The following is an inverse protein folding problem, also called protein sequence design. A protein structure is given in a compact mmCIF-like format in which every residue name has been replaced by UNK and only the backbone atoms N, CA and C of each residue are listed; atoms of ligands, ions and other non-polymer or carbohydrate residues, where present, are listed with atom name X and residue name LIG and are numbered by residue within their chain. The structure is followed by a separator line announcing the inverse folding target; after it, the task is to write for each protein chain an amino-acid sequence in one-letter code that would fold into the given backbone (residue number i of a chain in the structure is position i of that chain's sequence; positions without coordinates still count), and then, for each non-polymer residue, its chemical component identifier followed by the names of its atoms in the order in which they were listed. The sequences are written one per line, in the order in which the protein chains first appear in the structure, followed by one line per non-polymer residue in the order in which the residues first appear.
data_IF_168404754939
#
_entry.id   IF_168404754939
#
_cell.length_a   1.000
_cell.length_b   1.000
_cell.length_c   1.000
_cell.angle_alpha   90.00
_cell.angle_beta   90.00
_cell.angle_gamma   90.00
#
_symmetry.space_group_name_H-M   'P 1'
#
loop_
_entity.id
_entity.type
_entity.pdbx_description
1 polymer ?
#
# COMPACT_ATOMS: atom_id res chain seq x y z
N UNK A 1 -7.01 23.95 11.20
CA UNK A 1 -6.32 22.98 10.87
C UNK A 1 -6.65 22.11 9.35
N UNK A 2 -6.66 22.74 8.38
CA UNK A 2 -6.89 22.17 7.15
C UNK A 2 -6.53 20.63 7.14
N UNK A 3 -7.81 19.71 7.37
CA UNK A 3 -7.75 18.29 7.42
C UNK A 3 -7.55 18.58 6.04
N UNK A 4 -5.96 17.82 5.82
CA UNK A 4 -5.87 17.53 4.61
C UNK A 4 -6.54 16.33 4.14
N UNK A 5 -7.24 16.54 3.02
CA UNK A 5 -8.38 15.76 2.23
C UNK A 5 -7.32 14.81 1.67
N UNK A 6 -7.80 13.39 2.81
CA UNK A 6 -7.11 12.39 1.73
C UNK A 6 -8.00 12.05 0.64
N UNK A 7 -6.71 12.04 -0.05
CA UNK A 7 -7.22 11.20 -1.57
C UNK A 7 -7.26 10.11 -1.27
N UNK A 8 -7.92 9.42 -2.15
CA UNK A 8 -8.66 8.05 -2.00
C UNK A 8 -8.24 7.75 -3.68
N UNK A 9 -7.61 6.74 -3.96
CA UNK A 9 -6.78 6.00 -5.41
C UNK A 9 -7.79 4.62 -5.58
N UNK A 10 -8.39 4.25 -6.44
CA UNK A 10 -8.77 2.65 -6.47
C UNK A 10 -7.89 2.11 -7.43
N UNK A 11 -7.84 1.03 -6.85
CA UNK A 11 -6.65 0.17 -7.49
C UNK A 11 -7.04 -1.01 -8.02
N UNK A 12 -6.77 -1.45 -9.85
CA UNK A 12 -7.12 -2.15 -9.91
C UNK A 12 -6.13 -3.54 -9.71
N UNK A 13 -6.19 -4.70 -9.34
CA UNK A 13 -5.51 -5.91 -8.39
C UNK A 13 -6.04 -7.28 -9.49
N UNK A 14 -5.31 -8.09 -9.91
CA UNK A 14 -5.91 -9.74 -10.33
C UNK A 14 -6.62 -10.14 -8.95
N UNK A 15 -7.76 -10.99 -9.13
CA UNK A 15 -7.99 -11.55 -8.02
C UNK A 15 -6.95 -12.88 -6.39
N UNK A 16 -6.16 -12.91 -7.20
CA UNK A 16 -5.09 -13.56 -6.56
C UNK A 16 -4.09 -12.24 -5.57
N UNK A 17 -3.56 -11.34 -6.29
CA UNK A 17 -3.06 -10.46 -5.24
C UNK A 17 -3.99 -10.10 -4.35
N UNK A 18 -5.03 -9.90 -4.61
CA UNK A 18 -6.57 -9.07 -3.57
C UNK A 18 -6.61 -9.83 -2.57
N UNK A 19 -6.72 -11.55 -2.67
CA UNK A 19 -7.11 -12.61 -1.88
C UNK A 19 -5.61 -12.55 -0.90
N UNK A 20 -4.36 -12.26 -1.55
CA UNK A 20 -2.63 -12.55 -0.90
C UNK A 20 -2.88 -11.14 0.15
N UNK A 21 -3.45 -9.97 -0.25
CA UNK A 21 -3.20 -9.02 0.44
C UNK A 21 -4.65 -9.06 1.55
N UNK A 22 -5.45 -9.17 1.39
CA UNK A 22 -6.59 -9.66 2.60
C UNK A 22 -6.09 -10.79 3.90
N UNK A 23 -5.88 -11.52 3.19
CA UNK A 23 -5.31 -12.50 4.22
C UNK A 23 -4.11 -12.07 4.99
N UNK A 24 -2.88 -11.27 4.40
CA UNK A 24 -2.12 -10.91 5.42
C UNK A 24 -2.14 -9.94 6.26
N UNK A 25 -3.62 -9.01 5.74
CA UNK A 25 -3.52 -8.01 6.53
C UNK A 25 -4.62 -8.19 7.68
N UNK A 26 -5.43 -9.68 7.68
CA UNK A 26 -6.13 -10.26 8.89
C UNK A 26 -4.84 -10.74 9.44
N UNK A 27 -4.02 -11.47 9.33
CA UNK A 27 -2.87 -12.14 9.84
C UNK A 27 -2.03 -11.37 10.88
N UNK A 28 -1.78 -9.97 9.93
CA UNK A 28 -1.13 -8.81 10.60
C UNK A 28 -2.25 -7.88 11.89
N UNK A 29 -3.47 -8.41 12.42
CA UNK A 29 -4.15 -7.19 12.63
C UNK A 29 -4.44 -6.11 11.99
N UNK A 30 -4.10 -5.76 10.86
CA UNK A 30 -4.17 -4.00 9.66
C UNK A 30 -5.58 -4.12 9.05
N UNK A 31 -5.42 -2.93 8.77
CA UNK A 31 -6.51 -2.35 7.60
C UNK A 31 -5.96 -2.79 6.39
N UNK A 32 -6.48 -3.14 5.36
CA UNK A 32 -5.99 -3.60 3.72
C UNK A 32 -5.34 -2.52 3.42
N UNK A 33 -6.32 -1.24 3.46
CA UNK A 33 -5.55 0.04 2.68
C UNK A 33 -3.99 0.61 3.72
N UNK A 34 -4.06 0.03 4.78
CA UNK A 34 -2.63 0.50 5.26
C UNK A 34 -1.77 -0.65 4.66
N UNK A 35 -2.12 -1.64 4.83
CA UNK A 35 -1.38 -2.71 4.29
C UNK A 35 -0.55 -2.41 3.17
N UNK A 36 -1.78 -1.77 1.89
CA UNK A 36 -1.40 -0.93 0.89
C UNK A 36 -0.53 0.62 0.75
N UNK A 37 -0.41 1.09 1.49
CA UNK A 37 0.43 1.93 2.02
C UNK A 37 1.79 1.91 2.04
N UNK A 38 1.81 0.89 3.27
CA UNK A 38 3.03 0.24 3.30
C UNK A 38 3.85 -0.27 2.27
N UNK A 39 2.88 -1.48 1.46
CA UNK A 39 4.09 -1.54 -0.16
C UNK A 39 4.40 -0.46 -0.56
N UNK A 40 3.36 0.81 -1.08
CA UNK A 40 3.47 1.46 -2.09
C UNK A 40 4.87 2.46 -1.41
N UNK A 41 4.79 3.13 -0.64
CA UNK A 41 5.91 3.55 0.77
C UNK A 41 7.06 2.64 0.57
N UNK A 42 7.47 1.04 0.80
CA UNK A 42 8.46 0.47 0.35
C UNK A 42 9.06 0.47 -0.86
N UNK A 43 8.16 0.07 -2.21
CA UNK A 43 8.55 0.17 -3.47
C UNK A 43 8.84 1.71 -3.80
N UNK A 44 8.31 2.93 -3.40
CA UNK A 44 8.78 4.36 -3.82
C UNK A 44 10.13 4.50 -3.23
N UNK A 45 10.63 4.05 -1.66
CA UNK A 45 11.93 3.99 -1.22
C UNK A 45 13.22 3.47 -1.60
N UNK A 46 12.67 1.83 -2.68
CA UNK A 46 13.92 0.96 -3.55
C UNK A 46 14.08 1.71 -4.60
N UNK A 47 13.15 2.38 -5.19
CA UNK A 47 13.25 3.32 -6.39
C UNK A 47 13.91 4.94 -5.97
N UNK A 48 13.95 5.28 -5.03
CA UNK A 48 14.99 6.43 -5.01
C UNK A 48 16.20 6.17 -4.39
N UNK A 49 16.31 4.94 -3.93
CA UNK A 49 17.88 4.39 -3.70
C UNK A 49 18.51 4.23 -4.98
N UNK A 50 17.88 3.44 -5.83
CA UNK A 50 18.11 2.61 -7.02
C UNK A 50 18.58 4.20 -7.91
N UNK A 51 17.90 5.29 -8.07
CA UNK A 51 18.36 6.31 -8.66
C UNK A 51 19.78 7.56 -7.80
N UNK A 52 19.74 7.08 -7.08
CA UNK A 52 21.09 7.42 -6.51
C UNK A 52 22.30 6.97 -6.53
N UNK A 53 21.98 6.10 -6.71
CA UNK A 53 23.32 5.23 -7.10
C UNK A 53 23.88 5.14 -8.70
#
# INVERSE_FOLDING_TARGET
MATDKFEHATFYLTRKQVEDIKRLAREQQISRSALVRMIIREYLAREEEQKND
#
